data_IF_548127316328
#
_entry.id   IF_548127316328
#
_cell.length_a   1.000
_cell.length_b   1.000
_cell.length_c   1.000
_cell.angle_alpha   90.00
_cell.angle_beta   90.00
_cell.angle_gamma   90.00
#
_symmetry.space_group_name_H-M   'P 1'
#
loop_
_entity.id
_entity.type
_entity.pdbx_description
1 polymer ?
#
# COMPACT_ATOMS: atom_id res chain seq x y z
N UNK A 1 5.62 -18.89 6.54
CA UNK A 1 6.29 -18.43 6.96
C UNK A 1 5.81 -16.93 5.92
N UNK A 2 5.56 -16.58 6.78
CA UNK A 2 5.08 -14.43 6.54
C UNK A 2 6.37 -13.92 5.91
N UNK A 3 6.49 -13.29 5.07
CA UNK A 3 7.48 -12.16 4.56
C UNK A 3 7.66 -10.79 5.29
N UNK A 4 8.25 -10.90 6.88
CA UNK A 4 8.39 -10.16 7.49
C UNK A 4 9.64 -9.53 7.15
N UNK A 5 9.56 -7.83 6.35
CA UNK A 5 10.50 -7.37 6.24
C UNK A 5 11.39 -6.91 7.28
N UNK A 6 12.16 -7.67 7.78
CA UNK A 6 13.66 -6.93 9.09
C UNK A 6 14.67 -6.52 7.97
N UNK A 7 14.68 -5.29 8.61
CA UNK A 7 15.91 -4.36 7.95
C UNK A 7 17.04 -4.87 8.97
N UNK A 8 18.20 -5.92 8.17
CA UNK A 8 19.35 -6.40 9.27
C UNK A 8 20.12 -5.29 9.74
N UNK A 9 21.00 -4.49 10.77
CA UNK A 9 21.56 -3.87 11.21
C UNK A 9 22.73 -4.62 11.13
N UNK A 10 23.76 -4.20 10.31
CA UNK A 10 25.38 -4.18 10.57
C UNK A 10 25.60 -5.60 9.98
N UNK A 11 27.19 -5.05 8.65
CA UNK A 11 27.82 -5.70 8.65
C UNK A 11 28.86 -4.48 8.23
N UNK A 12 30.04 -4.33 9.09
CA UNK A 12 30.72 -3.41 8.11
C UNK A 12 31.68 -3.93 7.56
N UNK A 13 32.37 -3.06 6.39
CA UNK A 13 33.36 -3.08 5.45
C UNK A 13 34.09 -1.71 5.52
N UNK A 14 35.19 -1.77 6.43
CA UNK A 14 36.07 -0.35 6.57
C UNK A 14 36.96 -0.34 5.29
N UNK A 15 36.62 1.09 4.86
CA UNK A 15 37.81 1.45 4.21
C UNK A 15 38.50 3.07 4.09
N UNK A 16 39.12 3.27 4.83
CA UNK A 16 39.87 4.29 5.24
C UNK A 16 40.18 5.50 4.21
N UNK A 17 39.83 6.91 4.61
CA UNK A 17 40.32 7.97 3.78
C UNK A 17 39.83 9.23 3.98
N UNK A 18 39.57 9.85 4.66
CA UNK A 18 39.70 11.07 5.06
C UNK A 18 38.28 12.63 4.69
N UNK A 19 38.62 13.50 5.50
CA UNK A 19 37.79 14.49 6.06
C UNK A 19 36.75 15.50 5.14
N UNK A 20 35.38 15.50 4.92
CA UNK A 20 35.33 17.12 4.80
C UNK A 20 33.72 17.04 5.12
N UNK A 21 33.12 17.77 6.24
CA UNK A 21 31.91 18.09 6.76
C UNK A 21 31.32 18.16 5.91
N UNK A 22 29.59 17.89 6.40
CA UNK A 22 28.45 18.37 5.85
C UNK A 22 27.31 17.76 6.66
N UNK A 23 26.71 18.84 7.41
CA UNK A 23 25.28 18.49 8.20
C UNK A 23 24.44 17.61 7.67
N UNK A 24 24.36 16.44 8.39
CA UNK A 24 23.05 15.14 8.42
C UNK A 24 21.91 16.12 8.85
N UNK A 25 21.07 16.17 7.65
CA UNK A 25 19.56 15.71 7.94
C UNK A 25 19.13 14.27 8.56
N UNK A 26 18.89 14.54 9.67
CA UNK A 26 17.95 13.32 10.65
C UNK A 26 16.89 12.76 9.41
N UNK A 27 17.13 12.11 8.63
CA UNK A 27 16.25 10.62 7.86
C UNK A 27 15.45 9.76 8.99
N UNK A 28 14.24 10.37 9.40
CA UNK A 28 13.51 9.27 10.59
C UNK A 28 13.03 8.19 9.60
N UNK A 29 13.40 7.24 10.30
CA UNK A 29 13.24 5.47 9.99
C UNK A 29 11.74 5.04 10.28
N UNK A 30 11.52 4.69 8.84
CA UNK A 30 9.95 4.28 8.55
C UNK A 30 9.13 3.22 9.86
N UNK A 31 10.32 2.82 10.89
CA UNK A 31 10.05 2.58 11.89
C UNK A 31 9.85 2.61 12.83
N UNK A 32 9.98 4.32 12.71
CA UNK A 32 9.40 4.79 13.96
C UNK A 32 8.24 5.61 14.06
N UNK A 33 7.24 5.42 13.66
CA UNK A 33 6.12 5.63 13.17
C UNK A 33 5.21 4.27 13.60
N UNK A 34 5.56 3.43 14.36
CA UNK A 34 4.68 2.33 14.96
C UNK A 34 5.23 1.75 16.50
N UNK A 35 4.11 2.07 17.14
CA UNK A 35 4.23 2.14 18.88
C UNK A 35 3.76 0.26 19.63
N UNK A 36 4.97 -0.13 19.65
CA UNK A 36 4.81 -1.99 19.81
C UNK A 36 3.79 -1.87 21.61
N UNK A 37 3.12 -2.45 21.69
CA UNK A 37 2.57 -2.28 23.56
C UNK A 37 2.94 -4.13 23.85
N UNK A 38 4.43 -4.50 23.94
CA UNK A 38 4.38 -5.57 24.52
C UNK A 38 5.90 -5.71 25.21
N UNK A 39 5.64 -5.93 26.48
CA UNK A 39 6.77 -6.04 27.73
C UNK A 39 7.08 -7.49 27.12
N UNK A 40 8.41 -8.15 27.41
CA UNK A 40 9.05 -9.45 27.38
C UNK A 40 8.62 -10.39 28.60
N UNK A 41 7.66 -11.05 28.97
CA UNK A 41 8.01 -11.98 29.68
C UNK A 41 8.83 -13.13 29.94
N UNK A 42 9.61 -13.17 31.03
CA UNK A 42 11.04 -14.37 31.26
C UNK A 42 9.99 -15.87 31.39
N UNK A 43 10.52 -16.54 30.93
CA UNK A 43 9.32 -17.83 31.06
C UNK A 43 11.01 -19.03 32.21
N UNK A 44 10.49 -19.41 32.73
CA UNK A 44 11.80 -20.60 33.46
C UNK A 44 11.27 -22.27 33.12
N UNK A 45 12.52 -22.60 33.26
CA UNK A 45 12.55 -24.26 32.82
C UNK A 45 11.75 -25.23 33.66
N UNK A 46 11.27 -26.17 32.45
CA UNK A 46 10.48 -27.68 32.59
C UNK A 46 10.70 -28.49 33.47
N UNK A 47 10.10 -29.00 34.23
CA UNK A 47 9.90 -30.29 34.82
C UNK A 47 8.68 -30.91 35.20
N UNK A 48 7.71 -31.79 35.07
CA UNK A 48 7.29 -33.15 35.05
C UNK A 48 5.41 -33.09 34.53
N UNK A 49 5.39 -34.09 34.04
CA UNK A 49 4.10 -34.21 33.55
C UNK A 49 3.18 -35.16 34.16
N UNK A 50 2.14 -35.33 34.33
CA UNK A 50 1.61 -36.44 33.73
C UNK A 50 0.38 -36.32 33.03
N UNK A 51 0.33 -37.37 32.11
CA UNK A 51 -0.63 -37.22 31.08
C UNK A 51 -1.93 -37.40 31.51
N UNK A 52 -3.19 -36.98 30.93
CA UNK A 52 -4.24 -36.02 30.55
C UNK A 52 -4.46 -36.02 29.29
N UNK A 53 -5.17 -36.79 28.27
CA UNK A 53 -5.66 -36.59 26.96
C UNK A 53 -6.75 -35.68 27.11
N UNK A 54 -6.69 -34.41 27.40
CA UNK A 54 -7.37 -33.16 27.41
C UNK A 54 -7.52 -33.10 25.55
N UNK A 55 -8.27 -32.90 24.86
CA UNK A 55 -8.51 -32.80 23.47
C UNK A 55 -8.16 -31.21 23.70
N UNK A 56 -6.98 -30.98 22.47
CA UNK A 56 -6.29 -29.89 22.77
C UNK A 56 -7.29 -29.10 21.86
N UNK A 57 -8.49 -28.09 22.70
CA UNK A 57 -8.88 -27.05 22.04
C UNK A 57 -7.82 -25.83 21.63
N UNK A 58 -7.74 -26.08 20.12
CA UNK A 58 -6.79 -24.96 19.84
C UNK A 58 -7.52 -24.08 20.34
N UNK A 59 -6.51 -22.46 21.20
CA UNK A 59 -7.25 -21.46 21.31
C UNK A 59 -8.02 -20.67 20.37
N UNK A 60 -8.88 -19.85 20.62
CA UNK A 60 -9.29 -19.46 19.39
C UNK A 60 -8.44 -18.74 18.66
N UNK A 61 -8.70 -18.49 17.20
CA UNK A 61 -7.48 -17.24 16.70
C UNK A 61 -7.56 -16.12 17.22
N UNK A 62 -6.21 -15.46 18.02
CA UNK A 62 -6.67 -14.54 18.79
C UNK A 62 -7.04 -12.82 17.54
N UNK A 63 -8.50 -12.40 17.91
CA UNK A 63 -8.83 -11.99 16.85
C UNK A 63 -7.67 -10.62 17.26
N UNK A 64 -7.19 -9.70 16.11
CA UNK A 64 -6.62 -8.59 16.23
C UNK A 64 -7.65 -7.89 17.20
N UNK A 65 -6.70 -6.86 18.19
CA UNK A 65 -7.86 -5.91 18.61
C UNK A 65 -7.60 -4.04 17.78
N UNK A 66 -8.86 -3.45 18.00
CA UNK A 66 -8.68 -2.32 16.49
C UNK A 66 -7.99 -1.38 17.46
N UNK A 67 -6.67 -0.90 17.36
CA UNK A 67 -6.03 0.47 17.47
C UNK A 67 -7.18 1.59 17.55
N UNK A 68 -7.12 2.20 18.94
CA UNK A 68 -7.82 3.07 19.01
C UNK A 68 -6.94 4.52 19.03
N UNK A 69 -7.32 5.64 18.72
CA UNK A 69 -6.40 7.13 18.17
C UNK A 69 -7.10 7.61 16.78
N UNK A 70 -7.00 8.59 16.73
CA UNK A 70 -7.19 9.93 15.22
C UNK A 70 -6.30 10.49 15.34
N UNK A 71 -5.28 9.96 14.12
CA UNK A 71 -4.33 10.34 13.72
C UNK A 71 -4.07 10.17 12.03
N UNK A 72 -3.52 10.87 11.18
CA UNK A 72 -3.82 10.76 9.78
C UNK A 72 -2.33 11.38 8.94
N UNK A 73 -1.54 10.44 8.95
CA UNK A 73 -0.05 10.86 7.89
C UNK A 73 -0.56 10.89 7.08
N UNK A 74 -0.45 12.46 6.31
CA UNK A 74 0.10 12.64 4.68
C UNK A 74 1.00 11.78 4.32
N UNK A 75 0.97 10.53 3.84
CA UNK A 75 1.66 9.61 2.58
C UNK A 75 1.25 9.96 1.80
N UNK A 76 2.36 11.05 1.00
CA UNK A 76 2.28 10.47 -0.61
C UNK A 76 2.83 9.32 -1.40
N UNK A 77 1.77 8.72 -1.94
CA UNK A 77 1.87 7.21 -3.00
C UNK A 77 2.46 8.11 -4.60
N UNK A 78 3.20 7.46 -5.22
CA UNK A 78 3.73 7.44 -6.38
C UNK A 78 3.75 6.23 -7.06
N UNK A 79 2.18 6.13 -8.22
CA UNK A 79 1.91 4.85 -8.95
C UNK A 79 2.26 5.37 -9.92
N UNK A 80 3.10 4.21 -10.63
CA UNK A 80 3.63 4.16 -12.32
C UNK A 80 2.41 3.55 -12.81
N UNK A 81 1.54 4.21 -14.48
CA UNK A 81 0.88 3.80 -14.62
C UNK A 81 0.95 2.73 -16.13
N UNK A 82 1.59 1.73 -15.24
CA UNK A 82 1.96 0.76 -16.58
C UNK A 82 0.83 -0.05 -17.57
N UNK A 83 -0.38 0.00 -17.19
CA UNK A 83 -1.44 -0.55 -17.74
C UNK A 83 -1.74 0.47 -18.78
N UNK A 84 -1.36 2.02 -18.67
CA UNK A 84 -1.58 2.71 -19.83
C UNK A 84 -0.40 3.18 -20.95
N UNK A 85 0.79 2.41 -20.89
CA UNK A 85 1.93 2.19 -21.76
C UNK A 85 1.74 1.34 -22.79
N UNK A 86 1.30 2.19 -24.18
CA UNK A 86 2.05 3.37 -24.56
C UNK A 86 1.04 4.42 -24.32
N UNK A 87 1.37 5.26 -23.69
CA UNK A 87 0.44 6.56 -23.17
C UNK A 87 -0.02 7.35 -25.37
N UNK A 88 -1.05 7.43 -25.70
CA UNK A 88 -1.85 7.80 -26.50
C UNK A 88 -2.39 8.95 -26.44
N UNK A 89 -3.26 9.04 -25.56
CA UNK A 89 -3.64 10.68 -25.21
C UNK A 89 -3.77 11.40 -23.63
N UNK A 90 -3.50 12.38 -23.68
CA UNK A 90 -3.82 13.22 -22.25
C UNK A 90 -5.02 13.98 -22.29
N UNK A 91 -6.01 14.12 -21.68
CA UNK A 91 -7.18 15.12 -21.67
C UNK A 91 -6.99 15.55 -20.04
N UNK A 92 -7.27 17.25 -20.28
CA UNK A 92 -7.37 17.61 -18.80
C UNK A 92 -8.89 18.44 -18.67
N UNK A 93 -9.19 18.54 -17.34
CA UNK A 93 -10.24 19.46 -17.12
C UNK A 93 -9.62 21.19 -16.94
N UNK A 94 -10.49 22.75 -17.26
CA UNK A 94 -10.24 23.78 -17.04
C UNK A 94 -9.62 24.28 -15.49
N UNK A 95 -9.30 23.45 -15.03
CA UNK A 95 -8.61 23.40 -13.37
C UNK A 95 -7.12 22.87 -13.82
N UNK A 96 -6.95 22.00 -14.76
CA UNK A 96 -5.56 21.30 -14.34
C UNK A 96 -4.58 22.23 -14.89
N UNK A 97 -3.67 22.27 -14.77
CA UNK A 97 -2.52 22.88 -15.36
C UNK A 97 -1.42 21.60 -15.60
N UNK A 98 -0.81 21.63 -16.59
CA UNK A 98 0.86 21.06 -17.21
C UNK A 98 1.77 22.25 -17.37
N UNK A 99 2.63 21.34 -16.66
CA UNK A 99 3.90 22.13 -16.99
C UNK A 99 4.94 21.93 -17.15
N UNK A 100 6.47 22.06 -17.94
CA UNK A 100 7.08 21.69 -17.90
C UNK A 100 8.31 22.02 -17.04
N UNK A 101 10.02 21.52 -16.29
CA UNK A 101 10.56 21.77 -15.72
C UNK A 101 11.09 23.45 -15.56
N UNK A 102 10.99 23.94 -16.74
CA UNK A 102 11.11 25.61 -16.74
C UNK A 102 10.18 26.26 -16.19
N UNK A 103 9.19 25.63 -15.70
CA UNK A 103 7.72 26.39 -15.29
C UNK A 103 6.81 26.63 -16.48
N UNK A 104 7.02 26.54 -17.77
CA UNK A 104 6.24 27.18 -18.63
C UNK A 104 4.62 25.90 -18.86
N UNK A 105 3.91 26.93 -18.56
CA UNK A 105 2.51 25.92 -18.75
C UNK A 105 2.31 25.62 -20.26
N UNK A 106 1.92 24.37 -20.57
CA UNK A 106 1.63 24.03 -21.75
C UNK A 106 -0.18 23.30 -21.88
N UNK A 107 -0.32 23.26 -22.98
CA UNK A 107 -1.71 22.68 -23.10
C UNK A 107 -1.77 21.75 -23.71
N UNK A 108 -2.94 20.66 -23.44
CA UNK A 108 -3.35 19.58 -23.73
C UNK A 108 -2.94 18.84 -25.43
N UNK A 109 -3.22 19.93 -26.42
CA UNK A 109 -2.62 20.32 -27.53
C UNK A 109 -1.19 19.94 -27.56
N UNK A 110 -0.58 21.07 -26.72
CA UNK A 110 1.54 20.32 -26.84
C UNK A 110 2.01 19.18 -25.87
N UNK A 111 0.94 19.08 -24.45
CA UNK A 111 1.73 17.63 -24.25
C UNK A 111 1.06 16.17 -25.07
N UNK A 112 0.25 16.40 -26.03
CA UNK A 112 -0.16 15.50 -26.97
C UNK A 112 0.98 15.44 -28.03
N UNK A 113 1.32 16.44 -28.81
CA UNK A 113 1.77 16.16 -29.53
C UNK A 113 3.60 16.00 -29.31
N UNK A 114 4.28 16.25 -27.39
CA UNK A 114 5.09 15.54 -27.73
C UNK A 114 5.04 13.97 -26.67
N UNK A 115 3.83 13.78 -26.95
CA UNK A 115 3.63 12.21 -26.34
C UNK A 115 3.92 11.49 -28.29
N UNK A 116 3.74 12.16 -28.77
CA UNK A 116 4.09 11.32 -30.34
C UNK A 116 5.08 11.52 -30.82
N UNK A 117 6.17 12.18 -29.78
CA UNK A 117 6.91 12.54 -30.46
C UNK A 117 8.33 11.23 -29.53
N UNK A 118 9.65 11.42 -29.96
CA UNK A 118 10.63 10.50 -29.15
C UNK A 118 11.27 11.73 -28.33
N UNK A 119 10.84 12.76 -28.23
CA UNK A 119 11.74 13.70 -26.72
C UNK A 119 11.69 13.51 -25.78
N UNK A 120 12.71 13.35 -25.47
CA UNK A 120 12.85 12.67 -23.81
C UNK A 120 12.38 14.06 -22.99
N UNK A 121 11.70 13.96 -21.84
CA UNK A 121 11.26 15.03 -21.05
C UNK A 121 10.55 15.23 -19.79
N UNK A 122 9.88 16.25 -19.09
CA UNK A 122 9.28 15.78 -17.57
C UNK A 122 7.70 16.56 -18.42
N UNK A 123 6.75 16.52 -17.68
CA UNK A 123 5.81 17.35 -17.67
C UNK A 123 4.91 16.91 -16.12
N UNK A 124 4.58 17.82 -15.65
CA UNK A 124 3.77 17.75 -14.33
C UNK A 124 2.28 18.21 -14.62
N UNK A 125 1.55 17.62 -14.19
CA UNK A 125 0.08 18.37 -14.44
C UNK A 125 -0.76 17.86 -12.76
N UNK A 126 -1.58 19.27 -12.22
CA UNK A 126 -1.88 19.36 -11.27
C UNK A 126 -3.28 20.20 -11.41
N UNK A 127 -3.85 20.13 -9.81
CA UNK A 127 -5.17 21.30 -9.66
C UNK A 127 -6.53 20.45 -10.03
N UNK A 128 -6.86 19.75 -10.98
CA UNK A 128 -8.53 19.08 -11.41
C UNK A 128 -8.11 17.49 -11.63
N UNK A 129 -8.84 17.27 -12.74
CA UNK A 129 -9.17 16.00 -13.22
C UNK A 129 -8.38 16.01 -14.72
N UNK A 130 -7.47 14.75 -14.62
CA UNK A 130 -7.20 14.51 -16.18
C UNK A 130 -7.30 13.15 -16.26
N UNK A 131 -7.73 12.36 -17.88
CA UNK A 131 -7.41 11.29 -18.16
C UNK A 131 -6.08 10.78 -18.51
N UNK A 132 -5.84 9.53 -18.62
CA UNK A 132 -4.64 9.04 -19.42
C UNK A 132 -5.46 7.94 -20.18
N UNK A 133 -5.15 7.85 -21.73
CA UNK A 133 -5.68 6.98 -22.29
C UNK A 133 -7.68 6.67 -22.26
N UNK A 134 -7.91 7.73 -21.84
CA UNK A 134 -9.16 7.80 -21.62
C UNK A 134 -9.81 7.46 -19.91
N UNK A 135 -8.76 6.78 -19.12
CA UNK A 135 -8.55 6.36 -17.88
C UNK A 135 -8.74 8.01 -17.10
N UNK A 136 -9.92 8.38 -16.06
CA UNK A 136 -9.89 9.28 -15.35
C UNK A 136 -8.19 9.39 -13.95
N UNK A 137 -7.85 9.75 -13.79
CA UNK A 137 -7.01 10.40 -12.42
C UNK A 137 -7.12 11.70 -11.92
N UNK A 138 -6.57 11.79 -10.40
CA UNK A 138 -6.67 13.03 -9.95
C UNK A 138 -5.41 13.08 -9.37
N UNK A 139 -5.56 14.42 -8.45
CA UNK A 139 -4.10 15.27 -8.08
C UNK A 139 -3.02 15.33 -8.52
N UNK A 140 -1.92 14.71 -8.51
CA UNK A 140 -1.03 15.13 -9.68
C UNK A 140 -0.35 13.54 -10.13
N UNK A 141 -0.55 14.15 -11.57
CA UNK A 141 0.20 13.56 -12.73
C UNK A 141 1.54 14.01 -13.15
N UNK A 142 2.20 13.47 -12.93
CA UNK A 142 4.35 12.94 -13.69
C UNK A 142 4.08 12.16 -15.22
N UNK A 143 4.41 13.18 -16.26
CA UNK A 143 4.47 12.35 -17.65
C UNK A 143 6.59 12.32 -17.59
N UNK A 144 6.82 11.56 -17.74
CA UNK A 144 8.49 10.88 -17.64
C UNK A 144 8.41 10.51 -19.27
N UNK A 145 10.05 11.11 -19.76
CA UNK A 145 10.34 10.17 -20.99
C UNK A 145 12.04 10.07 -20.39
N UNK A 146 12.45 9.10 -20.64
CA UNK A 146 14.20 8.83 -20.28
C UNK A 146 14.81 8.48 -21.28
N UNK A 147 14.08 8.44 -22.33
CA UNK A 147 14.40 7.66 -24.06
C UNK A 147 13.67 6.32 -24.11
N UNK A 148 13.16 5.44 -23.54
CA UNK A 148 12.39 4.70 -23.56
C UNK A 148 10.85 4.66 -23.53
N UNK A 149 10.36 5.82 -24.08
CA UNK A 149 8.58 5.90 -24.13
C UNK A 149 8.07 6.82 -22.64
N UNK A 150 7.92 7.36 -22.89
CA UNK A 150 6.61 8.01 -21.69
C UNK A 150 5.71 6.92 -20.74
N UNK A 151 5.92 7.70 -19.70
CA UNK A 151 5.44 6.79 -18.21
C UNK A 151 4.60 7.76 -18.10
N UNK A 152 3.48 7.16 -16.95
CA UNK A 152 2.74 8.06 -16.21
C UNK A 152 2.60 7.93 -14.86
N UNK A 153 2.99 8.86 -14.29
CA UNK A 153 3.06 8.44 -12.36
C UNK A 153 1.91 9.43 -11.80
N UNK A 154 1.11 8.55 -10.97
CA UNK A 154 0.16 9.64 -10.50
C UNK A 154 0.62 9.57 -8.80
N UNK A 155 0.98 10.73 -8.27
CA UNK A 155 0.96 10.98 -7.24
C UNK A 155 -0.04 11.49 -6.31
N UNK A 156 -0.35 11.10 -5.13
CA UNK A 156 -1.61 11.24 -4.37
C UNK A 156 -1.21 10.57 -2.84
N UNK A 157 -2.28 11.18 -2.03
CA UNK A 157 -1.98 10.54 -0.87
C UNK A 157 -2.62 9.45 -0.84
N UNK A 158 -2.14 8.58 0.33
CA UNK A 158 -2.19 7.18 0.86
C UNK A 158 -4.02 6.48 0.61
N UNK A 159 -4.81 7.39 1.24
CA UNK A 159 -6.34 6.92 1.72
C UNK A 159 -6.77 7.17 0.48
N UNK A 160 -6.96 8.00 -0.39
CA UNK A 160 -7.57 8.40 -1.83
C UNK A 160 -7.06 6.60 -2.61
N UNK A 161 -5.82 6.61 -2.71
CA UNK A 161 -4.89 5.49 -3.03
C UNK A 161 -5.23 4.41 -3.03
N UNK A 162 -5.51 4.04 -1.83
CA UNK A 162 -6.54 2.39 -0.93
C UNK A 162 -7.80 2.25 -1.62
N UNK A 163 -8.79 3.46 -1.47
CA UNK A 163 -10.00 3.54 -1.66
C UNK A 163 -10.22 2.96 -3.72
N UNK A 164 -8.88 3.69 -4.19
CA UNK A 164 -9.06 3.16 -5.79
C UNK A 164 -8.72 1.27 -5.56
N UNK A 165 -7.93 1.33 -5.08
CA UNK A 165 -7.59 -0.37 -5.08
C UNK A 165 -8.88 -0.94 -4.76
N UNK A 166 -9.25 -0.80 -3.38
CA UNK A 166 -10.53 -1.61 -2.95
C UNK A 166 -11.21 -1.59 -4.31
N UNK A 167 -11.74 -0.82 -4.80
CA UNK A 167 -13.06 -0.78 -5.92
C UNK A 167 -12.48 -0.86 -6.98
N UNK A 168 -11.02 -1.56 -7.54
CA UNK A 168 -10.61 -2.16 -8.56
C UNK A 168 -10.83 -3.97 -8.47
N UNK A 169 -10.15 -4.01 -7.09
CA UNK A 169 -9.85 -5.41 -6.72
C UNK A 169 -11.60 -6.30 -5.91
N UNK A 170 -12.62 -5.20 -5.26
CA UNK A 170 -13.51 -5.92 -4.50
C UNK A 170 -14.60 -4.94 -5.59
N UNK A 171 -16.18 -5.71 -5.72
CA UNK A 171 -17.27 -5.33 -6.39
C UNK A 171 -17.67 -4.25 -4.99
N UNK A 172 -18.15 -3.41 -5.29
CA UNK A 172 -18.61 -2.40 -4.39
C UNK A 172 -19.70 -2.31 -3.72
N UNK A 173 -20.53 -3.07 -4.11
CA UNK A 173 -21.96 -3.57 -3.46
C UNK A 173 -21.40 -5.47 -2.61
N UNK A 174 -20.38 -5.45 -2.03
CA UNK A 174 -19.99 -6.39 -1.29
C UNK A 174 -20.33 -5.91 -0.04
N UNK A 175 -20.02 -6.74 1.50
CA UNK A 175 -20.17 -6.77 2.52
C UNK A 175 -19.09 -5.38 3.65
N UNK A 176 -19.63 -4.43 3.74
CA UNK A 176 -18.60 -3.58 4.50
C UNK A 176 -17.26 -4.05 5.53
N UNK A 177 -17.55 -5.22 6.14
CA UNK A 177 -16.57 -5.71 6.77
C UNK A 177 -15.27 -6.29 5.98
N UNK A 178 -15.97 -6.98 4.78
CA UNK A 178 -15.03 -7.29 3.65
C UNK A 178 -14.36 -6.27 2.56
N UNK A 179 -14.65 -5.21 2.28
CA UNK A 179 -14.18 -3.90 1.80
C UNK A 179 -13.06 -3.35 3.17
N UNK A 180 -13.58 -3.14 4.19
CA UNK A 180 -12.95 -3.05 5.36
C UNK A 180 -10.88 -3.52 5.62
N UNK A 181 -11.29 -5.22 5.10
CA UNK A 181 -10.55 -6.33 5.72
C UNK A 181 -9.35 -5.57 4.39
N UNK A 182 -9.97 -5.74 3.17
CA UNK A 182 -9.30 -5.26 1.63
C UNK A 182 -8.53 -4.01 2.39
N UNK A 183 -9.07 -2.86 2.40
CA UNK A 183 -8.63 -1.46 2.80
C UNK A 183 -6.91 -1.77 3.57
N UNK A 184 -7.35 -2.34 4.88
CA UNK A 184 -6.01 -3.05 5.82
C UNK A 184 -4.87 -3.48 5.51
N UNK A 185 -5.36 -4.49 4.58
CA UNK A 185 -4.74 -5.26 3.32
C UNK A 185 -3.80 -4.30 2.27
N UNK A 186 -4.21 -3.74 1.72
CA UNK A 186 -4.11 -3.07 0.48
C UNK A 186 -3.35 -1.89 1.37
N UNK A 187 -3.48 -1.23 2.40
CA UNK A 187 -2.65 -0.14 2.84
C UNK A 187 -1.38 -1.09 3.28
N UNK A 188 -1.28 -2.33 3.79
CA UNK A 188 0.16 -2.52 4.37
C UNK A 188 0.73 -2.92 3.31
N UNK A 189 0.35 -3.66 2.04
CA UNK A 189 0.83 -3.85 0.86
C UNK A 189 1.42 -2.34 0.55
N UNK A 190 0.80 -1.57 0.17
CA UNK A 190 1.31 0.32 0.28
C UNK A 190 2.71 0.60 0.78
N UNK A 191 2.30 0.26 1.83
CA UNK A 191 3.84 1.01 2.83
C UNK A 191 4.19 -0.10 2.50
N UNK A 192 4.74 -1.04 2.45
CA UNK A 192 6.25 -2.11 1.93
C UNK A 192 6.81 -1.26 0.94
N UNK A 193 6.23 -0.63 0.36
CA UNK A 193 6.65 0.05 -0.87
C UNK A 193 6.74 1.12 -1.20
N UNK A 194 6.12 1.97 0.37
CA UNK A 194 6.77 3.50 0.46
C UNK A 194 8.22 3.36 0.81
N UNK A 195 8.37 1.84 1.93
CA UNK A 195 9.59 1.66 2.72
C UNK A 195 10.81 0.75 1.49
N UNK A 196 10.16 0.43 0.60
CA UNK A 196 11.26 0.15 -0.37
C UNK A 196 10.46 -0.23 -2.04
N UNK A 197 10.41 1.26 -2.21
CA UNK A 197 10.44 1.74 -4.26
C UNK A 197 11.08 1.10 -4.94
N UNK A 198 10.15 0.71 -6.00
CA UNK A 198 10.24 0.29 -7.13
C UNK A 198 11.05 0.64 -7.59
N UNK A 199 11.31 1.77 -7.78
CA UNK A 199 12.37 2.59 -8.27
C UNK A 199 12.45 3.91 -7.77
N UNK A 200 13.32 4.52 -8.33
CA UNK A 200 13.30 6.43 -8.23
C UNK A 200 11.96 6.89 -8.07
N UNK A 201 11.53 7.07 -9.47
CA UNK A 201 10.39 7.30 -9.72
C UNK A 201 8.87 7.34 -9.29
N UNK A 202 8.83 6.14 -8.78
CA UNK A 202 7.78 5.65 -8.06
C UNK A 202 7.77 4.35 -7.21
N UNK A 203 6.89 4.64 -6.39
CA UNK A 203 6.67 3.23 -4.94
C UNK A 203 6.06 1.90 -5.96
N UNK A 204 5.31 1.72 -6.51
CA UNK A 204 4.40 0.69 -7.61
C UNK A 204 4.01 1.18 -8.47
N UNK A 205 3.55 0.07 -9.20
CA UNK A 205 2.78 -0.06 -10.86
C UNK A 205 1.05 0.09 -10.51
N UNK A 206 0.43 -0.36 -11.20
CA UNK A 206 -0.70 -0.25 -11.16
C UNK A 206 -1.59 -1.59 -12.23
N UNK A 207 -0.67 -2.69 -12.09
CA UNK A 207 -0.56 -3.69 -12.80
C UNK A 207 -1.24 -4.81 -11.70
N UNK A 208 -1.40 -5.73 -12.08
CA UNK A 208 -1.71 -7.03 -11.43
C UNK A 208 -0.49 -7.82 -10.51
N UNK A 209 0.72 -7.24 -10.71
CA UNK A 209 1.69 -7.83 -10.25
C UNK A 209 1.77 -7.15 -9.11
N UNK A 210 1.45 -6.01 -8.79
CA UNK A 210 1.46 -5.20 -7.88
C UNK A 210 -0.14 -5.50 -6.67
N UNK A 211 -0.67 -3.99 -7.04
CA UNK A 211 -2.35 -4.06 -7.29
C UNK A 211 -2.86 -3.38 -8.31
N UNK A 212 -4.92 -3.64 -8.19
CA UNK A 212 -5.11 -3.00 -9.31
C UNK A 212 -5.48 -1.83 -8.85
N UNK A 213 -4.91 -0.54 -9.59
CA UNK A 213 -5.32 0.38 -9.28
C UNK A 213 -5.93 1.06 -10.73
N UNK A 214 -7.21 1.53 -10.89
CA UNK A 214 -7.80 2.39 -11.81
C UNK A 214 -8.34 3.83 -11.75
N UNK A 215 -7.19 4.60 -10.64
CA UNK A 215 -7.28 5.74 -10.90
C UNK A 215 -8.85 6.28 -10.14
N UNK A 216 -9.65 7.30 -10.38
CA UNK A 216 -10.73 8.13 -10.14
C UNK A 216 -11.72 6.91 -10.33
N UNK A 217 -11.35 6.11 -11.45
CA UNK A 217 -12.30 5.17 -12.15
C UNK A 217 -12.99 4.05 -11.60
N UNK A 218 -12.45 3.62 -10.25
CA UNK A 218 -12.71 2.70 -9.33
C UNK A 218 -13.36 2.57 -7.90
N UNK A 219 -13.11 4.26 -7.78
CA UNK A 219 -13.69 4.58 -6.58
C UNK A 219 -15.20 5.19 -6.18
N UNK A 220 -15.75 4.65 -4.98
CA UNK A 220 -17.10 4.45 -5.11
C UNK A 220 -17.27 5.06 -3.58
N UNK A 221 -18.36 5.98 -3.35
CA UNK A 221 -19.09 5.46 -2.12
C UNK A 221 -18.74 4.70 -0.66
N UNK A 222 -19.11 3.65 -0.91
CA UNK A 222 -18.53 2.34 -0.19
C UNK A 222 -17.25 2.05 0.04
N UNK A 223 -16.82 2.18 -1.25
CA UNK A 223 -14.91 2.51 -1.06
C UNK A 223 -13.99 2.86 -0.32
N UNK A 224 -14.46 4.30 -0.66
CA UNK A 224 -14.02 5.67 0.49
C UNK A 224 -14.79 5.34 1.70
N UNK A 225 -16.09 5.15 2.09
CA UNK A 225 -16.43 4.95 3.68
C UNK A 225 -15.57 3.76 4.12
N UNK A 226 -15.01 2.14 3.54
CA UNK A 226 -14.48 1.66 4.11
C UNK A 226 -12.97 2.02 4.60
N UNK A 227 -12.09 2.41 3.56
CA UNK A 227 -11.28 3.36 3.67
C UNK A 227 -11.13 3.94 4.85
N UNK A 228 -11.52 4.68 4.86
CA UNK A 228 -11.76 6.29 6.06
C UNK A 228 -12.43 5.80 7.36
N UNK A 229 -13.15 4.35 7.62
CA UNK A 229 -13.26 3.77 8.57
C UNK A 229 -12.13 2.86 9.14
N UNK A 230 -11.07 2.45 7.87
CA UNK A 230 -10.14 1.74 8.43
C UNK A 230 -8.58 2.78 8.47
N UNK A 231 -8.76 3.68 8.42
CA UNK A 231 -7.58 5.19 8.22
C UNK A 231 -6.78 4.66 8.95
N UNK A 232 -5.49 4.36 8.39
CA UNK A 232 -4.01 4.25 8.90
C UNK A 232 -3.91 2.84 10.02
N UNK A 233 -5.07 2.32 9.97
CA UNK A 233 -4.79 0.80 10.10
C UNK A 233 -4.59 0.01 8.99
N UNK A 234 -3.18 -0.78 9.55
CA UNK A 234 -2.32 -1.42 8.57
C UNK A 234 -2.05 -3.29 9.51
N UNK A 235 -2.04 -3.95 9.06
CA UNK A 235 -0.68 -5.50 9.51
C UNK A 235 0.57 -5.39 10.26
N UNK A 236 0.31 -5.81 11.22
CA UNK A 236 1.43 -5.85 11.76
C UNK A 236 2.26 -7.54 12.33
N UNK A 237 3.24 -7.47 12.17
CA UNK A 237 4.06 -8.56 12.54
C UNK A 237 5.27 -8.00 12.88
N UNK A 238 5.78 -8.72 14.38
CA UNK A 238 7.10 -8.66 15.58
C UNK A 238 7.12 -6.58 15.42
N UNK A 239 6.73 -5.78 15.24
CA UNK A 239 6.67 -4.35 14.94
C UNK A 239 7.43 -4.44 13.61
N UNK A 240 7.21 -4.86 12.63
CA UNK A 240 7.52 -4.78 11.37
C UNK A 240 5.76 -4.30 10.47
N UNK A 241 5.90 -3.69 9.42
CA UNK A 241 5.08 -3.66 8.58
C UNK A 241 4.86 -5.51 7.87
N UNK A 242 4.13 -5.46 7.49
CA UNK A 242 3.58 -7.12 6.52
C UNK A 242 3.29 -6.58 5.36
N UNK A 243 4.44 -6.99 4.25
CA UNK A 243 3.17 -7.15 2.78
C UNK A 243 2.81 -8.18 2.93
N UNK A 244 1.24 -7.54 2.82
CA UNK A 244 0.09 -8.61 3.05
C UNK A 244 -0.48 -8.44 1.89
N UNK A 245 -0.22 -9.88 1.35
CA UNK A 245 -0.61 -10.41 -0.03
C UNK A 245 -2.22 -10.85 -0.25
N UNK A 246 -2.74 -10.62 -1.02
CA UNK A 246 -4.42 -11.02 -1.03
C UNK A 246 -4.68 -11.99 -2.36
N UNK A 247 -5.59 -12.59 -2.81
CA UNK A 247 -5.79 -13.33 -4.25
C UNK A 247 -7.47 -13.23 -4.31
N UNK A 248 -7.81 -13.68 -5.38
CA UNK A 248 -9.05 -13.36 -5.39
C UNK A 248 -10.05 -14.55 -4.80
N UNK A 249 -9.84 -15.68 -5.17
CA UNK A 249 -10.06 -17.07 -4.77
C UNK A 249 -8.97 -17.99 -3.47
N UNK A 250 -9.46 -18.77 -2.93
CA UNK A 250 -8.70 -19.85 -1.58
C UNK A 250 -7.47 -20.68 -2.63
N UNK A 251 -7.92 -21.08 -3.87
CA UNK A 251 -6.70 -22.33 -4.62
C UNK A 251 -5.75 -21.05 -5.41
N UNK A 252 -6.20 -20.10 -5.42
CA UNK A 252 -5.05 -18.78 -5.99
C UNK A 252 -4.18 -18.54 -4.74
N UNK A 253 -4.87 -18.38 -3.70
CA UNK A 253 -4.50 -17.98 -2.62
C UNK A 253 -3.40 -18.62 -2.19
N UNK A 254 -3.52 -20.09 -1.71
CA UNK A 254 -2.95 -21.54 -1.41
C UNK A 254 -1.42 -21.36 -2.70
N UNK A 255 -1.89 -21.71 -3.76
CA UNK A 255 -1.27 -21.83 -4.94
C UNK A 255 0.17 -20.70 -5.00
N UNK A 256 -0.48 -19.90 -5.14
CA UNK A 256 0.34 -18.22 -5.64
C UNK A 256 1.40 -18.03 -4.16
N UNK A 257 0.67 -17.84 -3.12
CA UNK A 257 0.91 -17.24 -1.70
C UNK A 257 0.96 -18.75 -0.70
N UNK A 258 0.91 -19.83 -0.74
CA UNK A 258 1.18 -20.72 -0.20
C UNK A 258 2.31 -20.48 0.86
N UNK A 259 3.44 -20.52 -0.22
CA UNK A 259 4.78 -20.20 0.69
C UNK A 259 5.12 -18.67 0.93
N UNK A 260 4.72 -17.70 1.16
CA UNK A 260 5.08 -16.54 1.72
C UNK A 260 3.76 -16.37 3.11
N UNK A 261 3.38 -18.16 3.78
CA UNK A 261 2.65 -17.48 4.77
C UNK A 261 1.24 -17.62 4.83
N UNK A 262 1.06 -15.88 4.65
CA UNK A 262 -0.28 -15.96 5.08
C UNK A 262 -0.75 -15.02 3.75
N UNK A 263 -2.15 -15.40 3.03
CA UNK A 263 -2.84 -14.27 2.43
C UNK A 263 -4.50 -14.20 2.37
N UNK A 264 -5.28 -13.40 1.96
CA UNK A 264 -6.50 -13.30 1.99
C UNK A 264 -7.35 -13.80 0.36
N UNK A 265 -8.23 -14.16 0.75
CA UNK A 265 -8.79 -14.48 -0.39
C UNK A 265 -9.84 -13.67 0.08
N UNK A 266 -10.30 -13.16 -1.34
CA UNK A 266 -11.61 -11.98 -1.20
C UNK A 266 -13.04 -12.51 -0.91
N UNK A 267 -13.29 -13.64 -1.75
CA UNK A 267 -14.37 -14.42 -1.74
C UNK A 267 -14.37 -14.71 -0.16
N UNK A 268 -13.74 -15.30 0.24
CA UNK A 268 -13.55 -16.01 1.42
C UNK A 268 -13.71 -15.00 2.73
N UNK A 269 -13.13 -14.03 2.46
CA UNK A 269 -13.68 -12.21 3.07
C UNK A 269 -14.91 -12.36 3.30
N UNK A 270 -15.22 -11.70 2.04
CA UNK A 270 -16.82 -11.45 1.76
C UNK A 270 -17.88 -12.63 2.57
N UNK A 271 -17.47 -13.89 2.66
CA UNK A 271 -18.19 -14.94 2.84
C UNK A 271 -17.94 -15.05 4.36
N UNK A 272 -16.77 -14.84 4.97
CA UNK A 272 -17.01 -14.30 6.64
C UNK A 272 -17.96 -12.77 6.66
N UNK A 273 -17.71 -11.98 6.56
CA UNK A 273 -18.38 -10.74 6.57
C UNK A 273 -20.14 -10.90 6.36
N UNK A 274 -20.33 -11.95 5.59
CA UNK A 274 -21.65 -12.37 5.14
C UNK A 274 -21.83 -13.38 6.28
N UNK A 275 -21.12 -14.15 7.26
CA UNK A 275 -21.50 -14.63 8.44
C UNK A 275 -21.39 -13.69 9.94
N UNK A 276 -21.48 -12.40 9.54
CA UNK A 276 -21.42 -11.62 9.99
C UNK A 276 -19.67 -11.10 11.00
N UNK A 277 -18.95 -11.17 10.89
CA UNK A 277 -17.61 -11.24 11.25
C UNK A 277 -17.31 -10.10 10.86
N UNK A 278 -16.67 -9.03 12.13
CA UNK A 278 -16.14 -8.04 11.56
C UNK A 278 -14.19 -8.08 11.05
N UNK A 279 -14.42 -7.01 10.35
CA UNK A 279 -13.03 -6.96 9.55
C UNK A 279 -11.74 -7.72 9.89
N UNK A 280 -11.71 -6.76 11.69
CA UNK A 280 -10.37 -7.68 12.37
C UNK A 280 -10.61 -8.90 12.75
N UNK A 281 -11.23 -9.61 12.86
CA UNK A 281 -12.09 -10.87 12.75
C UNK A 281 -11.38 -11.94 11.40
N UNK A 282 -12.05 -11.60 10.17
CA UNK A 282 -11.44 -11.82 8.81
C UNK A 282 -9.89 -11.85 9.06
N UNK A 283 -9.32 -10.54 9.42
CA UNK A 283 -8.23 -10.37 9.26
C UNK A 283 -7.53 -11.21 9.92
N UNK A 284 -7.70 -11.86 11.38
CA UNK A 284 -7.18 -12.68 12.39
C UNK A 284 -7.29 -14.12 11.59
N UNK A 285 -7.81 -14.66 10.46
CA UNK A 285 -8.39 -15.27 10.05
C UNK A 285 -7.31 -16.22 9.00
N UNK A 286 -6.63 -15.21 8.29
CA UNK A 286 -6.21 -15.13 7.54
C UNK A 286 -4.54 -14.47 7.37
N UNK A 287 -4.46 -13.57 8.45
CA UNK A 287 -2.99 -13.27 8.80
C UNK A 287 -3.04 -13.88 10.20
N UNK A 288 -2.89 -15.30 10.13
CA UNK A 288 -2.55 -15.82 12.03
C UNK A 288 -1.31 -15.51 12.17
N UNK A 289 -1.19 -14.85 13.25
CA UNK A 289 -0.10 -14.06 14.15
C UNK A 289 0.21 -12.68 13.84
N UNK A 290 -0.63 -11.74 13.31
CA UNK A 290 -0.69 -10.78 12.73
C UNK A 290 -1.66 -9.42 13.54
N UNK A 291 -0.73 -8.95 14.14
CA UNK A 291 -1.74 -7.67 14.83
C UNK A 291 -2.03 -7.25 13.66
N UNK A 292 -2.95 -5.69 14.60
CA UNK A 292 -3.32 -4.38 13.78
C UNK A 292 -2.56 -3.17 14.38
N UNK A 293 -1.64 -2.52 13.98
CA UNK A 293 -1.27 -0.78 14.17
C UNK A 293 -1.70 -0.13 13.48
N UNK A 294 -1.77 0.96 14.03
CA UNK A 294 -2.57 2.17 13.39
C UNK A 294 -1.04 3.29 13.24
N UNK A 295 -1.04 4.05 11.92
CA UNK A 295 0.10 4.92 11.87
C UNK A 295 -0.26 6.31 12.25
N UNK A 296 0.61 6.97 13.26
CA UNK A 296 0.82 7.89 14.27
C UNK A 296 1.65 9.02 13.14
N UNK A 297 0.75 10.35 13.05
CA UNK A 297 1.57 11.17 12.62
C UNK A 297 2.53 11.52 13.94
N UNK A 298 4.46 11.35 13.90
CA UNK A 298 4.98 11.77 14.94
C UNK A 298 4.84 12.85 14.45
N UNK A 299 4.43 14.78 14.73
CA UNK A 299 4.64 15.45 15.06
C UNK A 299 5.86 16.11 15.26
N UNK A 300 6.51 16.14 13.97
CA UNK A 300 8.29 16.52 14.58
C UNK A 300 8.60 17.16 16.17
#
# INVERSE_FOLDING_TARGET
MILVIATAAGAAYRFAGRDEGSTAEESTSLLDLLEDSSEPRTVPSDSDQPSITTAVQTPPPLVPEIPTGTGSVALPIRVALLSQVPIKSVATDPATRCRMPSGRVITDEQVNALLRSDAGGRIRCRGGRLSINASPYRHTVELINRGEGWLAINELDLEPYIASVVGAEMPSYWAAEALKAQAVAARSYALAHLARPASADYHLGDTTRWQAYKGDASRTVTTRDATQATQGIILSYQGGIVESLYAANSAISAEAHGHLGASMSQEGAQNLALKGLKYNEILGHFYRGASLARLRDDGG
#
